data_IF_697535927286
#
_entry.id   IF_697535927286
#
_cell.length_a   1.000
_cell.length_b   1.000
_cell.length_c   1.000
_cell.angle_alpha   90.00
_cell.angle_beta   90.00
_cell.angle_gamma   90.00
#
_symmetry.space_group_name_H-M   'P 1'
#
loop_
_entity.id
_entity.type
_entity.pdbx_description
1 polymer ?
#
# COMPACT_ATOMS: atom_id res chain seq x y z
N UNK A 1 -11.76 3.45 13.88
CA UNK A 1 -11.58 2.96 12.97
C UNK A 1 -10.38 3.19 13.90
N UNK A 2 -9.67 0.96 13.89
CA UNK A 2 -8.45 1.01 14.65
C UNK A 2 -7.32 0.63 13.47
N UNK A 3 -6.51 0.02 14.21
CA UNK A 3 -5.09 0.17 13.18
C UNK A 3 -5.02 -0.99 12.29
N UNK A 4 -5.57 -2.39 12.75
CA UNK A 4 -5.74 -3.28 11.68
C UNK A 4 -6.81 -2.59 10.23
N UNK A 5 -8.07 -1.77 10.93
CA UNK A 5 -8.99 -1.51 10.07
C UNK A 5 -8.36 -0.02 9.18
N UNK A 6 -7.10 0.08 9.50
CA UNK A 6 -6.74 1.47 8.88
C UNK A 6 -5.45 0.61 7.87
N UNK A 7 -4.68 -0.29 8.36
CA UNK A 7 -3.78 -0.73 7.10
C UNK A 7 -4.39 -1.97 6.29
N UNK A 8 -5.53 -2.44 6.86
CA UNK A 8 -6.23 -3.54 5.88
C UNK A 8 -6.99 -2.39 4.71
N UNK A 9 -7.27 -1.09 4.89
CA UNK A 9 -7.75 -0.05 4.24
C UNK A 9 -5.98 0.33 3.00
N UNK A 10 -5.56 0.23 3.61
CA UNK A 10 -4.10 1.30 2.83
C UNK A 10 -3.61 -0.16 2.18
N UNK A 11 -3.83 -1.91 2.56
CA UNK A 11 -3.35 -2.09 0.85
C UNK A 11 -4.73 -2.16 0.22
N UNK A 12 -6.03 -2.17 0.64
CA UNK A 12 -7.07 -1.94 -0.84
C UNK A 12 -6.54 -0.74 -1.44
N UNK A 13 -6.53 0.26 -0.91
CA UNK A 13 -5.90 1.48 -1.64
C UNK A 13 -4.31 1.33 -2.86
N UNK A 14 -3.36 0.21 -1.85
CA UNK A 14 -2.32 0.19 -2.99
C UNK A 14 -2.28 -1.05 -4.33
N UNK A 15 -3.47 -1.97 -3.79
CA UNK A 15 -4.21 -3.10 -4.72
C UNK A 15 -5.16 -1.89 -6.05
N UNK A 16 -5.64 -0.76 -5.27
CA UNK A 16 -6.45 -0.11 -6.46
C UNK A 16 -5.59 0.61 -7.23
N UNK A 17 -4.40 0.81 -6.70
CA UNK A 17 -3.19 1.85 -7.84
C UNK A 17 -2.64 0.87 -8.53
N UNK A 18 -2.76 -0.31 -8.16
CA UNK A 18 -1.92 -1.74 -8.68
C UNK A 18 -2.71 -1.71 -10.09
N UNK A 19 -4.13 -1.90 -9.79
CA UNK A 19 -4.96 -2.22 -10.83
C UNK A 19 -4.88 -1.31 -11.72
N UNK A 20 -4.84 -0.14 -11.46
CA UNK A 20 -5.16 1.44 -12.17
C UNK A 20 -3.54 1.15 -12.95
N UNK A 21 -2.93 1.24 -12.90
CA UNK A 21 -1.41 1.07 -14.07
C UNK A 21 -1.65 0.15 -15.15
N UNK A 22 -2.49 -0.66 -15.01
CA UNK A 22 -2.74 -1.69 -16.26
C UNK A 22 -3.81 -1.03 -17.48
N UNK A 23 -4.52 0.33 -16.74
CA UNK A 23 -5.32 1.05 -17.44
C UNK A 23 -4.42 1.82 -18.93
N UNK A 24 -4.27 1.16 -19.85
CA UNK A 24 -3.92 1.54 -21.16
C UNK A 24 -4.60 3.15 -22.07
N UNK A 25 -5.49 3.21 -20.97
CA UNK A 25 -5.55 4.71 -21.34
C UNK A 25 -4.98 5.75 -20.40
N UNK A 26 -4.52 5.65 -19.10
CA UNK A 26 -3.72 6.40 -18.48
C UNK A 26 -2.15 6.94 -19.64
N UNK A 27 -1.80 8.14 -19.03
CA UNK A 27 -0.24 8.51 -19.84
C UNK A 27 0.55 7.02 -18.91
N UNK A 28 2.40 6.69 -19.41
CA UNK A 28 2.98 5.91 -18.78
C UNK A 28 3.64 6.48 -17.81
N UNK A 29 4.19 7.53 -17.54
CA UNK A 29 4.37 8.35 -16.09
C UNK A 29 3.05 8.25 -14.99
N UNK A 30 2.14 8.67 -15.00
CA UNK A 30 0.97 8.41 -14.37
C UNK A 30 0.79 6.79 -14.05
N UNK A 31 1.33 5.71 -15.03
CA UNK A 31 0.99 4.08 -14.12
C UNK A 31 1.96 3.90 -13.94
N UNK A 32 3.35 4.61 -13.89
CA UNK A 32 4.47 4.62 -13.17
C UNK A 32 4.37 5.17 -11.68
N UNK A 33 4.01 6.02 -11.93
CA UNK A 33 3.55 6.86 -10.65
C UNK A 33 2.24 6.22 -9.14
N UNK A 34 1.47 5.76 -10.18
CA UNK A 34 0.79 4.64 -9.74
C UNK A 34 1.69 3.53 -8.93
N UNK A 35 2.12 2.77 -9.50
CA UNK A 35 3.34 1.30 -9.74
C UNK A 35 4.11 2.10 -8.41
N UNK A 36 4.30 3.22 -8.38
CA UNK A 36 5.79 3.39 -7.19
C UNK A 36 4.90 3.62 -5.77
N UNK A 37 3.53 4.37 -6.17
CA UNK A 37 3.05 4.77 -4.76
C UNK A 37 2.28 3.55 -4.32
N UNK A 38 1.54 2.24 -4.97
CA UNK A 38 1.57 1.08 -4.90
C UNK A 38 2.69 0.47 -3.27
N UNK A 39 4.23 0.33 -4.26
CA UNK A 39 4.91 -0.06 -3.39
C UNK A 39 5.47 1.07 -1.75
N UNK A 40 5.24 2.17 -2.41
CA UNK A 40 5.52 2.93 -0.75
C UNK A 40 4.32 2.42 0.14
N UNK A 41 2.82 2.13 -0.13
CA UNK A 41 2.13 2.34 0.58
C UNK A 41 2.27 0.53 1.11
N UNK A 42 2.70 -0.45 0.20
CA UNK A 42 3.36 -2.20 0.74
C UNK A 42 4.27 -1.85 1.80
N UNK A 43 5.22 -1.17 1.21
CA UNK A 43 6.35 -1.09 2.43
C UNK A 43 6.52 -0.55 4.11
N UNK A 44 4.97 0.85 3.74
CA UNK A 44 4.48 1.34 4.83
C UNK A 44 3.70 0.19 5.89
N UNK A 45 2.96 -0.37 5.24
CA UNK A 45 2.35 -1.38 6.14
C UNK A 45 2.94 -2.85 6.71
N UNK A 46 3.99 -3.52 5.84
CA UNK A 46 4.79 -4.29 6.20
C UNK A 46 5.79 -3.71 7.45
N UNK A 47 6.15 -2.56 7.62
CA UNK A 47 7.01 -1.86 8.29
C UNK A 47 6.17 -1.80 9.65
N UNK A 48 5.20 -1.48 9.58
CA UNK A 48 4.12 -0.51 10.63
C UNK A 48 3.54 -2.27 11.23
N UNK A 49 3.40 -3.14 10.58
CA UNK A 49 2.77 -4.65 11.30
C UNK A 49 4.63 -5.44 11.93
N UNK A 50 5.52 -4.74 11.11
CA UNK A 50 6.34 -5.46 11.86
C UNK A 50 7.07 -5.25 13.57
N UNK A 51 6.81 -3.76 13.30
CA UNK A 51 6.65 -2.96 14.16
C UNK A 51 5.95 -3.29 15.51
N UNK A 52 4.94 -3.49 15.47
CA UNK A 52 4.16 -3.56 16.19
C UNK A 52 4.01 -5.35 16.93
N UNK A 53 4.06 -6.26 16.11
CA UNK A 53 4.94 -7.81 16.38
C UNK A 53 6.05 -7.77 17.54
N UNK A 54 6.81 -6.87 17.08
CA UNK A 54 7.56 -6.45 18.45
C UNK A 54 7.81 -5.90 19.17
N UNK A 55 6.75 -5.26 19.48
CA UNK A 55 5.88 -4.19 21.07
C UNK A 55 5.07 -5.44 22.06
N UNK A 56 4.74 -6.11 21.36
CA UNK A 56 3.55 -7.15 21.86
C UNK A 56 4.07 -8.05 22.45
N UNK A 57 5.53 -8.39 21.86
CA UNK A 57 6.39 -9.69 22.34
C UNK A 57 7.92 -9.45 24.07
N UNK A 58 7.46 -8.39 24.53
CA UNK A 58 8.19 -7.84 25.72
C UNK A 58 7.31 -8.23 26.75
#
# INVERSE_FOLDING_TARGET
MNDEELLAQLESAANFMRGMQFDTRLPSDAREALRDRAIDLDDFVENYSNKNMHQNGA
#
